data_IF_781203572571
#
_entry.id   IF_781203572571
#
_cell.length_a   1.000
_cell.length_b   1.000
_cell.length_c   1.000
_cell.angle_alpha   90.00
_cell.angle_beta   90.00
_cell.angle_gamma   90.00
#
_symmetry.space_group_name_H-M   'P 1'
#
loop_
_entity.id
_entity.type
_entity.pdbx_description
1 polymer ?
#
# COMPACT_ATOMS: atom_id res chain seq x y z
N UNK A 1 -19.95 19.20 45.00
CA UNK A 1 -19.66 19.95 43.83
C UNK A 1 -18.34 18.72 43.47
N UNK A 2 -17.11 19.29 44.55
CA UNK A 2 -15.93 18.48 44.17
C UNK A 2 -15.82 17.09 44.09
N UNK A 3 -16.50 16.28 44.89
CA UNK A 3 -16.52 15.10 44.45
C UNK A 3 -17.54 14.80 43.16
N UNK A 4 -18.16 15.34 43.04
CA UNK A 4 -19.02 15.07 41.71
C UNK A 4 -17.64 15.28 40.50
N UNK A 5 -17.23 16.82 40.73
CA UNK A 5 -16.01 16.72 39.55
C UNK A 5 -14.95 15.75 39.24
N UNK A 6 -14.29 15.35 40.62
CA UNK A 6 -13.68 14.38 40.35
C UNK A 6 -14.00 12.93 39.90
N UNK A 7 -15.41 12.61 40.12
CA UNK A 7 -15.79 11.28 39.62
C UNK A 7 -15.77 11.26 38.28
N UNK A 8 -16.30 12.95 37.55
CA UNK A 8 -16.38 12.73 36.62
C UNK A 8 -14.99 13.07 35.85
N UNK A 9 -14.57 13.61 36.06
CA UNK A 9 -12.91 13.42 35.61
C UNK A 9 -12.28 11.92 35.56
N UNK A 10 -12.34 11.35 36.88
CA UNK A 10 -11.95 9.95 36.77
C UNK A 10 -13.07 9.27 35.72
N UNK A 11 -14.06 9.18 35.51
CA UNK A 11 -14.66 8.24 34.29
C UNK A 11 -14.04 8.77 33.17
N UNK A 12 -14.68 10.22 33.04
CA UNK A 12 -13.83 11.16 31.26
C UNK A 12 -12.24 10.57 31.31
N UNK A 13 -11.28 10.51 32.20
CA UNK A 13 -9.58 9.51 32.24
C UNK A 13 -9.88 8.06 31.58
N UNK A 14 -10.66 7.69 32.33
CA UNK A 14 -11.42 6.03 31.44
C UNK A 14 -11.70 5.86 30.52
N UNK A 15 -12.43 6.64 29.72
CA UNK A 15 -13.53 6.53 28.43
C UNK A 15 -12.60 6.67 27.62
N UNK A 16 -12.22 8.30 27.73
CA UNK A 16 -11.42 8.87 25.95
C UNK A 16 -10.07 7.74 26.03
N UNK A 17 -9.89 7.09 26.66
CA UNK A 17 -8.47 5.84 25.99
C UNK A 17 -9.35 4.62 25.07
N UNK A 18 -10.09 4.62 25.51
CA UNK A 18 -11.15 3.60 24.87
C UNK A 18 -11.70 3.87 24.01
N UNK A 19 -12.35 5.04 23.98
CA UNK A 19 -12.99 5.63 22.69
C UNK A 19 -11.70 5.66 21.00
N UNK A 20 -10.69 6.28 22.21
CA UNK A 20 -10.04 6.51 21.01
C UNK A 20 -8.91 5.23 20.37
N UNK A 21 -8.38 4.08 20.93
CA UNK A 21 -8.44 2.58 20.28
C UNK A 21 -8.14 2.68 19.12
N UNK A 22 -9.40 2.82 18.25
CA UNK A 22 -9.33 2.69 17.05
C UNK A 22 -8.44 3.83 15.89
N UNK A 23 -8.30 4.96 16.50
CA UNK A 23 -7.89 6.03 15.71
C UNK A 23 -6.08 5.36 16.03
N UNK A 24 -6.13 5.07 17.29
CA UNK A 24 -4.47 4.68 17.32
C UNK A 24 -3.99 3.60 17.13
N UNK A 25 -5.05 2.40 16.22
CA UNK A 25 -4.66 1.31 15.44
C UNK A 25 -4.96 2.07 13.96
N UNK A 26 -5.68 2.81 13.30
CA UNK A 26 -5.62 3.22 12.40
C UNK A 26 -3.84 4.34 12.12
N UNK A 27 -3.51 4.69 13.29
CA UNK A 27 -2.46 5.05 12.94
C UNK A 27 -1.26 4.47 12.93
N UNK A 28 -1.13 3.40 13.48
CA UNK A 28 -0.14 2.60 13.58
C UNK A 28 -0.18 1.88 12.15
N UNK A 29 -1.43 1.04 11.39
CA UNK A 29 -1.40 0.55 10.32
C UNK A 29 -1.01 1.50 9.35
N UNK A 30 -1.34 3.46 9.30
CA UNK A 30 -0.91 4.02 8.24
C UNK A 30 1.01 4.06 8.62
N UNK A 31 0.91 3.83 9.72
CA UNK A 31 2.99 3.98 9.91
C UNK A 31 3.40 3.29 9.39
N UNK A 32 3.01 1.71 9.34
CA UNK A 32 3.67 0.75 8.99
C UNK A 32 3.27 0.83 7.42
N UNK A 33 2.66 1.71 6.32
CA UNK A 33 2.57 1.37 5.58
C UNK A 33 3.44 2.81 4.51
N UNK A 34 3.56 3.79 5.78
CA UNK A 34 4.92 5.01 5.47
C UNK A 34 5.80 4.38 5.37
N UNK A 35 6.08 3.42 6.60
CA UNK A 35 7.76 3.11 6.49
C UNK A 35 7.99 1.89 5.27
N UNK A 36 6.98 1.54 4.83
CA UNK A 36 7.52 0.69 3.48
C UNK A 36 7.52 -0.57 4.01
N UNK A 37 7.21 -1.27 5.74
CA UNK A 37 6.82 -2.62 5.86
C UNK A 37 5.13 -2.87 6.01
N UNK A 38 4.58 -2.30 5.68
CA UNK A 38 3.01 -2.17 5.82
C UNK A 38 2.67 -3.47 4.57
N UNK A 39 1.70 -4.31 5.26
CA UNK A 39 1.56 -5.83 4.10
C UNK A 39 0.49 -4.81 3.83
N UNK A 40 0.26 -4.19 2.49
CA UNK A 40 -0.98 -3.37 1.84
C UNK A 40 -1.99 -4.19 1.88
N UNK A 41 -2.07 -5.85 1.67
CA UNK A 41 -3.54 -6.87 1.74
C UNK A 41 -3.60 -6.65 3.47
N UNK A 42 -3.13 -6.07 4.28
CA UNK A 42 -3.68 -5.71 5.66
C UNK A 42 -5.09 -4.84 5.71
N UNK A 43 -6.33 -5.15 6.29
CA UNK A 43 -7.61 -3.90 5.94
C UNK A 43 -7.60 -4.03 7.58
N UNK A 44 -8.38 -2.42 7.35
CA UNK A 44 -8.67 -2.26 9.10
C UNK A 44 -10.21 -2.65 9.15
N UNK A 45 -10.43 -3.68 10.67
CA UNK A 45 -11.71 -4.11 10.57
C UNK A 45 -12.84 -2.93 10.87
N UNK A 46 -14.07 -2.41 10.11
CA UNK A 46 -15.33 -1.70 10.66
C UNK A 46 -15.86 -2.49 11.31
N UNK A 47 -15.84 -2.30 12.41
CA UNK A 47 -16.74 -2.68 13.82
C UNK A 47 -17.94 -1.82 13.49
N UNK A 48 -18.04 -0.24 13.62
CA UNK A 48 -18.77 0.63 13.76
C UNK A 48 -19.61 1.07 12.40
N UNK A 49 -20.80 1.66 12.48
CA UNK A 49 -21.24 2.36 11.46
C UNK A 49 -21.45 4.17 12.22
N UNK A 50 -19.96 4.35 12.72
CA UNK A 50 -19.92 5.83 13.60
C UNK A 50 -18.85 6.21 12.37
N UNK A 51 -18.06 7.58 12.57
CA UNK A 51 -17.14 7.82 12.28
C UNK A 51 -16.03 7.17 12.25
N UNK A 52 -15.76 6.38 12.84
CA UNK A 52 -14.50 5.81 12.99
C UNK A 52 -14.68 4.60 11.99
N UNK A 53 -15.61 3.80 11.64
CA UNK A 53 -16.07 3.13 10.60
C UNK A 53 -16.39 3.55 9.55
N UNK A 54 -16.57 4.82 9.07
CA UNK A 54 -16.70 5.47 7.75
C UNK A 54 -14.86 5.60 7.51
N UNK A 55 -14.55 5.92 8.41
CA UNK A 55 -12.68 6.57 8.13
C UNK A 55 -11.42 4.73 7.94
N UNK A 56 -11.96 4.10 8.35
CA UNK A 56 -11.48 2.94 8.01
C UNK A 56 -12.16 2.16 6.87
N UNK A 57 -13.01 2.60 6.35
CA UNK A 57 -13.59 2.55 5.49
C UNK A 57 -12.79 3.40 4.05
N UNK A 58 -12.72 4.53 4.29
CA UNK A 58 -12.16 5.50 3.64
C UNK A 58 -10.45 4.80 3.46
N UNK A 59 -9.68 4.54 4.29
CA UNK A 59 -8.46 4.28 4.48
C UNK A 59 -8.06 2.98 3.90
N UNK A 60 -8.86 1.85 3.74
CA UNK A 60 -9.33 0.37 3.49
C UNK A 60 -9.25 0.82 1.90
N UNK A 61 -9.80 1.73 1.05
CA UNK A 61 -10.41 2.09 -0.25
C UNK A 61 -8.75 2.99 -0.62
N UNK A 62 -8.08 3.74 0.15
CA UNK A 62 -6.99 3.86 0.18
C UNK A 62 -5.82 3.08 -0.17
N UNK A 63 -5.41 2.47 0.71
CA UNK A 63 -4.81 1.17 0.83
C UNK A 63 -4.83 0.45 -0.33
N UNK A 64 -6.36 -0.15 -1.03
CA UNK A 64 -6.16 -0.81 -2.30
C UNK A 64 -5.92 -0.09 -3.38
N UNK A 65 -6.23 1.53 -3.48
CA UNK A 65 -5.25 2.24 -4.28
C UNK A 65 -4.25 2.39 -4.83
N UNK A 66 -3.25 2.19 -3.75
CA UNK A 66 -1.90 2.06 -3.80
C UNK A 66 -1.46 0.84 -4.01
N UNK A 67 -2.21 -0.21 -3.56
CA UNK A 67 -1.42 -1.82 -3.82
C UNK A 67 -2.05 -1.72 -5.49
N UNK A 68 -2.79 -1.38 -6.31
CA UNK A 68 -3.28 -1.10 -7.42
C UNK A 68 -2.04 -0.67 -8.17
N UNK A 69 -1.68 0.73 -7.75
CA UNK A 69 -0.98 1.58 -8.90
C UNK A 69 0.56 0.85 -8.41
N UNK A 70 0.72 0.34 -7.43
CA UNK A 70 1.85 -0.53 -7.29
C UNK A 70 2.56 -1.77 -8.40
N UNK A 71 1.09 -2.12 -8.29
CA UNK A 71 1.32 -3.56 -8.70
C UNK A 71 1.06 -3.47 -10.51
N UNK A 72 0.18 -2.13 -10.85
CA UNK A 72 0.56 -1.58 -12.42
C UNK A 72 2.18 -1.45 -12.80
N UNK A 73 2.73 -0.44 -12.11
CA UNK A 73 3.92 -0.27 -11.88
C UNK A 73 4.92 -1.63 -12.18
N UNK A 74 4.76 -2.31 -11.29
CA UNK A 74 5.60 -3.65 -11.53
C UNK A 74 4.97 -4.85 -12.66
N UNK A 75 3.75 -4.45 -13.11
CA UNK A 75 3.49 -5.07 -14.51
C UNK A 75 4.38 -4.42 -15.72
N UNK A 76 4.68 -2.98 -15.51
CA UNK A 76 4.96 -1.98 -16.57
C UNK A 76 6.22 -2.53 -16.65
N UNK A 77 7.03 -2.59 -15.51
CA UNK A 77 8.45 -3.04 -14.95
C UNK A 77 8.80 -4.26 -15.78
N UNK A 78 8.06 -5.57 -15.91
CA UNK A 78 7.59 -6.55 -16.42
C UNK A 78 7.90 -6.46 -18.22
N UNK A 79 7.24 -5.83 -18.37
CA UNK A 79 6.50 -5.88 -19.93
C UNK A 79 8.07 -4.95 -20.64
N UNK A 80 8.52 -3.55 -19.69
CA UNK A 80 9.77 -3.02 -20.68
C UNK A 80 11.29 -4.02 -20.26
N UNK A 81 11.19 -4.68 -18.94
CA UNK A 81 12.28 -6.05 -19.14
C UNK A 81 12.29 -6.71 -19.74
N UNK A 82 11.20 -7.60 -20.64
CA UNK A 82 11.23 -8.97 -21.44
C UNK A 82 10.94 -8.11 -22.67
N UNK A 83 10.58 -6.83 -23.20
CA UNK A 83 10.49 -6.07 -24.27
C UNK A 83 12.24 -5.60 -24.82
N UNK A 84 13.36 -5.26 -23.34
CA UNK A 84 14.81 -5.19 -23.74
C UNK A 84 15.06 -6.70 -23.85
N UNK A 85 14.69 -7.87 -23.72
CA UNK A 85 15.53 -9.11 -23.86
C UNK A 85 15.03 -9.32 -25.04
N UNK A 86 14.20 -9.29 -25.81
CA UNK A 86 13.50 -9.32 -27.01
C UNK A 86 14.45 -8.80 -28.04
N UNK A 87 14.76 -7.37 -27.70
CA UNK A 87 15.87 -6.39 -28.30
C UNK A 87 16.77 -6.76 -28.71
N UNK A 88 17.49 -7.24 -27.23
CA UNK A 88 19.10 -7.44 -27.38
C UNK A 88 18.66 -9.17 -28.16
N UNK A 89 18.13 -10.18 -28.36
CA UNK A 89 17.99 -11.28 -28.55
C UNK A 89 17.95 -10.89 -30.45
N UNK A 90 17.03 -9.82 -31.31
CA UNK A 90 16.72 -10.00 -32.25
C UNK A 90 18.11 -8.86 -32.94
N UNK A 91 18.80 -8.17 -32.20
CA UNK A 91 20.44 -7.02 -32.19
C UNK A 91 21.29 -8.67 -32.94
N UNK A 92 21.38 -9.57 -31.91
CA UNK A 92 22.36 -10.61 -32.15
C UNK A 92 22.28 -11.15 -32.99
N UNK A 93 20.64 -12.05 -33.25
CA UNK A 93 20.17 -12.54 -34.65
C UNK A 93 20.52 -11.71 -35.87
N UNK A 94 20.30 -10.59 -35.54
CA UNK A 94 20.42 -9.85 -37.14
C UNK A 94 22.21 -9.73 -37.37
N UNK A 95 23.25 -8.90 -36.34
CA UNK A 95 24.17 -9.14 -36.29
C UNK A 95 24.71 -10.21 -37.14
N UNK A 96 24.35 -11.60 -36.13
CA UNK A 96 24.82 -13.08 -37.03
C UNK A 96 24.10 -13.07 -38.52
N UNK A 97 23.16 -12.85 -39.11
CA UNK A 97 22.62 -13.01 -40.27
C UNK A 97 23.50 -11.74 -40.96
N UNK A 98 23.87 -10.55 -40.91
CA UNK A 98 24.79 -9.78 -41.11
C UNK A 98 26.20 -10.44 -41.51
N UNK A 99 26.56 -11.18 -40.59
CA UNK A 99 28.03 -12.26 -40.73
C UNK A 99 28.04 -12.70 -42.04
N UNK A 100 26.92 -13.72 -42.10
CA UNK A 100 26.59 -14.58 -42.77
C UNK A 100 26.54 -14.40 -44.42
N UNK A 101 25.98 -13.06 -44.28
CA UNK A 101 25.94 -12.19 -45.47
C UNK A 101 26.72 -11.90 -46.59
N UNK A 102 27.80 -11.09 -45.49
CA UNK A 102 29.11 -10.91 -45.62
C UNK A 102 29.85 -11.36 -46.12
N UNK A 103 29.74 -13.06 -45.82
CA UNK A 103 30.45 -13.95 -46.29
C UNK A 103 30.36 -14.74 -48.00
N UNK A 104 28.66 -14.45 -48.31
CA UNK A 104 28.71 -14.54 -49.25
C UNK A 104 28.42 -13.85 -50.89
N UNK A 105 29.12 -12.12 -50.35
CA UNK A 105 29.20 -11.40 -51.10
C UNK A 105 30.59 -11.03 -50.99
#
# INVERSE_FOLDING_TARGET
>A
MLIAVAAIAGLLGLLIPVLMRPLTTMGRAMRDIAEGEGDLTRRLTVQNKDEFGELATSFNRFVERIHASISEVSSATRLVHDLSEKVVSASNASISGSEEQSMHT
#
